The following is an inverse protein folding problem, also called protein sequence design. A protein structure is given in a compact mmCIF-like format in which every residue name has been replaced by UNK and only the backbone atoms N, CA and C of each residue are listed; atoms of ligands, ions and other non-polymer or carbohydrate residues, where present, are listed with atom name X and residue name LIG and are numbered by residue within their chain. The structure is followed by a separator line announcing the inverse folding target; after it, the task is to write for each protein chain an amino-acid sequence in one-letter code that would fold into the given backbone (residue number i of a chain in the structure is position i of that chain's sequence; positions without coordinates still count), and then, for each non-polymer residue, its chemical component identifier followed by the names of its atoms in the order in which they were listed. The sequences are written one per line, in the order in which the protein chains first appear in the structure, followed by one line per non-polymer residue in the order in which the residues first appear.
data_IF_665464831379
#
_entry.id   IF_665464831379
#
_cell.length_a   1.000
_cell.length_b   1.000
_cell.length_c   1.000
_cell.angle_alpha   90.00
_cell.angle_beta   90.00
_cell.angle_gamma   90.00
#
_symmetry.space_group_name_H-M   'P 1'
#
loop_
_entity.id
_entity.type
_entity.pdbx_description
1 polymer ?
#
# COMPACT_ATOMS: atom_id res chain seq x y z
N UNK A 1 -42.13 -19.39 -1.31
CA UNK A 1 -41.43 -19.36 0.09
C UNK A 1 -41.38 -17.75 0.00
N UNK A 2 -42.18 -17.01 1.31
CA UNK A 2 -41.76 -15.85 1.32
C UNK A 2 -41.68 -15.14 2.35
N UNK A 3 -41.78 -15.82 3.68
CA UNK A 3 -42.23 -16.12 4.98
C UNK A 3 -41.00 -15.63 5.67
N UNK A 4 -39.59 -15.18 5.34
CA UNK A 4 -38.21 -14.82 6.74
C UNK A 4 -38.59 -13.94 6.60
N UNK A 5 -38.71 -12.69 5.46
CA UNK A 5 -38.43 -11.69 5.62
C UNK A 5 -39.07 -10.86 6.54
N UNK A 6 -40.28 -11.17 6.43
CA UNK A 6 -41.20 -10.68 7.53
C UNK A 6 -41.43 -10.86 9.02
N UNK A 7 -40.52 -12.16 9.20
CA UNK A 7 -39.91 -12.54 10.92
C UNK A 7 -38.61 -11.90 11.07
N UNK A 8 -37.87 -11.74 10.17
CA UNK A 8 -36.50 -10.57 10.52
C UNK A 8 -37.02 -9.20 10.89
N UNK A 9 -38.13 -8.83 9.95
CA UNK A 9 -38.27 -7.29 9.70
C UNK A 9 -39.05 -6.79 11.25
N UNK A 10 -39.58 -8.59 11.88
CA UNK A 10 -39.91 -7.94 12.90
C UNK A 10 -39.51 -8.59 14.29
N UNK A 11 -38.29 -8.86 13.98
CA UNK A 11 -37.33 -9.23 14.94
C UNK A 11 -36.68 -7.80 15.80
N UNK A 12 -35.93 -7.14 14.15
CA UNK A 12 -35.34 -5.97 14.48
C UNK A 12 -35.48 -4.66 15.10
N UNK A 13 -37.65 -4.52 14.39
CA UNK A 13 -38.04 -3.78 15.08
C UNK A 13 -38.31 -3.86 16.63
N UNK A 14 -38.51 -4.82 17.35
CA UNK A 14 -38.83 -5.17 18.76
C UNK A 14 -37.66 -5.25 19.45
N UNK A 15 -36.57 -4.75 19.07
CA UNK A 15 -34.76 -5.00 19.55
C UNK A 15 -34.25 -3.56 19.61
N UNK A 16 -34.41 -2.92 18.93
CA UNK A 16 -33.24 -1.45 18.17
C UNK A 16 -34.03 -0.36 17.96
N UNK A 17 -35.77 0.17 18.84
CA UNK A 17 -35.96 1.32 18.62
C UNK A 17 -37.33 1.70 19.43
N UNK A 18 -36.52 2.66 20.84
CA UNK A 18 -36.98 2.94 21.70
C UNK A 18 -35.92 3.80 22.09
N UNK A 19 -35.86 5.51 22.77
CA UNK A 19 -37.43 6.17 22.22
C UNK A 19 -36.80 7.49 22.34
N UNK A 20 -38.04 8.38 21.41
CA UNK A 20 -38.09 10.22 21.40
C UNK A 20 -38.95 10.31 22.26
N UNK A 21 -39.04 11.58 23.18
CA UNK A 21 -39.78 12.43 23.24
C UNK A 21 -40.72 13.08 22.36
N UNK A 22 -41.86 12.94 22.44
CA UNK A 22 -42.71 14.09 21.34
C UNK A 22 -43.36 14.71 21.73
N UNK A 23 -44.49 16.12 21.61
CA UNK A 23 -44.49 17.37 21.63
C UNK A 23 -45.58 17.90 22.18
N UNK A 24 -45.44 19.29 22.25
CA UNK A 24 -46.52 20.72 22.17
C UNK A 24 -46.45 21.59 21.27
N UNK A 25 -47.09 22.23 20.59
CA UNK A 25 -47.16 22.97 19.58
C UNK A 25 -47.64 24.19 20.59
N UNK A 26 -47.67 25.71 19.65
CA UNK A 26 -47.96 26.25 18.40
C UNK A 26 -47.22 27.60 18.37
N UNK A 27 -47.11 28.38 17.76
CA UNK A 27 -48.06 28.26 16.19
C UNK A 27 -47.32 29.21 15.23
N UNK A 28 -47.73 30.06 14.04
CA UNK A 28 -46.62 30.90 12.99
C UNK A 28 -47.50 32.08 13.08
N UNK A 29 -47.64 33.15 12.45
CA UNK A 29 -46.50 33.33 11.16
C UNK A 29 -45.88 34.35 10.60
N UNK A 30 -44.97 34.28 9.78
CA UNK A 30 -44.55 35.49 8.11
C UNK A 30 -44.62 36.49 8.74
N UNK A 31 -43.30 37.11 8.26
CA UNK A 31 -43.10 38.21 7.06
C UNK A 31 -41.65 38.60 6.99
N UNK A 32 -41.14 38.86 5.84
CA UNK A 32 -39.59 39.48 5.28
C UNK A 32 -40.40 40.80 5.15
N UNK A 33 -39.34 41.74 5.48
CA UNK A 33 -38.42 43.11 4.70
C UNK A 33 -37.50 43.49 6.05
N UNK A 34 -36.33 43.98 5.10
CA UNK A 34 -35.17 45.36 5.45
C UNK A 34 -34.09 44.80 6.21
N UNK A 35 -33.33 44.97 5.66
CA UNK A 35 -32.11 44.91 6.54
C UNK A 35 -31.99 46.30 6.61
N UNK A 36 -32.12 47.17 8.10
CA UNK A 36 -31.59 48.28 8.40
C UNK A 36 -30.05 48.88 7.88
N UNK A 37 -30.08 50.54 8.04
CA UNK A 37 -29.14 51.22 7.94
C UNK A 37 -27.89 50.82 9.26
N UNK A 38 -26.87 51.07 8.61
CA UNK A 38 -25.82 50.98 9.58
C UNK A 38 -25.94 52.60 10.64
N UNK A 39 -26.05 52.51 11.40
CA UNK A 39 -25.54 53.49 12.68
C UNK A 39 -24.42 53.63 13.33
N UNK A 40 -23.50 54.46 13.83
CA UNK A 40 -22.16 54.82 13.49
C UNK A 40 -21.62 54.07 15.18
N UNK A 41 -20.65 53.66 14.78
CA UNK A 41 -19.52 53.63 16.36
C UNK A 41 -20.10 53.59 17.62
N UNK A 42 -20.28 53.08 18.65
CA UNK A 42 -19.64 53.08 19.99
C UNK A 42 -18.75 52.26 20.02
N UNK A 43 -17.49 53.65 20.89
CA UNK A 43 -16.69 52.47 21.43
C UNK A 43 -16.59 51.69 22.47
N UNK A 44 -16.57 50.30 22.01
CA UNK A 44 -15.95 49.25 23.10
C UNK A 44 -14.56 49.61 23.65
N UNK A 45 -14.93 50.63 24.92
CA UNK A 45 -13.24 50.24 25.57
C UNK A 45 -13.22 48.63 26.16
N UNK A 46 -12.22 48.01 25.87
CA UNK A 46 -11.91 46.95 27.19
C UNK A 46 -12.29 45.69 26.36
N UNK A 47 -11.61 45.65 24.84
CA UNK A 47 -11.33 43.98 24.21
C UNK A 47 -10.40 43.57 25.07
N UNK A 48 -10.54 42.34 25.95
CA UNK A 48 -9.18 41.99 26.13
C UNK A 48 -8.24 41.61 25.33
N UNK A 49 -6.81 41.48 25.34
CA UNK A 49 -6.05 41.00 24.38
C UNK A 49 -6.17 39.90 24.21
N UNK A 50 -6.40 39.35 22.44
CA UNK A 50 -6.55 38.34 22.20
C UNK A 50 -4.93 37.53 22.61
N UNK A 51 -5.44 35.92 23.18
CA UNK A 51 -4.64 34.83 23.55
C UNK A 51 -3.29 34.91 22.46
N UNK A 52 -2.25 35.02 23.80
CA UNK A 52 -0.74 34.84 22.56
C UNK A 52 -0.28 33.86 21.54
N UNK A 53 -1.04 32.77 21.94
CA UNK A 53 -0.91 31.53 20.45
C UNK A 53 -2.27 32.17 19.52
N UNK A 54 -2.84 32.93 19.60
CA UNK A 54 -3.87 33.75 18.29
C UNK A 54 -3.07 35.50 17.65
N UNK A 55 -2.52 35.51 18.65
CA UNK A 55 -1.49 36.76 18.50
C UNK A 55 -0.37 36.00 17.23
N UNK A 56 0.17 35.40 17.92
CA UNK A 56 1.47 34.66 17.39
C UNK A 56 0.60 33.84 15.54
N UNK A 57 0.01 33.14 15.46
CA UNK A 57 -0.71 32.32 14.23
C UNK A 57 -1.28 33.64 13.43
N UNK A 58 -1.62 34.25 14.24
CA UNK A 58 -2.18 35.96 13.17
C UNK A 58 -1.01 36.24 12.27
N UNK A 59 0.37 36.79 13.12
CA UNK A 59 1.94 37.29 13.05
C UNK A 59 2.27 36.22 11.40
N UNK A 60 2.29 34.78 12.09
CA UNK A 60 2.62 33.44 11.54
C UNK A 60 1.97 33.33 10.19
N UNK A 61 0.63 33.43 9.88
CA UNK A 61 0.51 33.47 8.79
C UNK A 61 -0.10 34.61 7.78
N UNK A 62 0.28 36.42 8.46
CA UNK A 62 -0.19 37.07 7.85
C UNK A 62 0.82 36.94 6.77
N UNK A 63 1.85 36.38 6.55
CA UNK A 63 3.26 36.29 5.48
C UNK A 63 3.30 34.45 5.25
N UNK A 64 2.80 33.95 5.75
CA UNK A 64 3.12 32.37 5.21
C UNK A 64 1.46 31.39 5.24
N UNK A 65 1.34 30.57 4.15
CA UNK A 65 0.78 29.34 4.74
C UNK A 65 1.24 28.15 5.08
N UNK A 66 0.54 27.93 5.92
CA UNK A 66 1.05 26.49 6.77
C UNK A 66 -0.06 25.23 6.79
N UNK A 67 0.43 23.92 6.66
CA UNK A 67 0.37 22.96 6.66
C UNK A 67 0.78 21.70 7.34
N UNK A 68 0.30 20.72 8.19
CA UNK A 68 0.94 19.91 9.15
C UNK A 68 0.99 17.84 8.24
N UNK A 69 1.98 17.74 7.51
CA UNK A 69 2.49 16.95 6.78
C UNK A 69 2.05 15.43 8.02
N UNK A 70 1.10 14.95 7.64
CA UNK A 70 0.84 13.31 8.07
C UNK A 70 1.55 12.10 8.10
N UNK A 71 2.41 12.35 6.50
CA UNK A 71 3.11 11.16 6.49
C UNK A 71 4.33 11.18 6.94
N UNK A 72 5.22 12.92 6.66
CA UNK A 72 6.29 13.14 7.01
C UNK A 72 6.70 13.51 9.06
N UNK A 73 5.24 13.45 9.25
CA UNK A 73 4.73 14.26 10.90
C UNK A 73 5.68 15.83 10.92
N UNK A 74 5.64 16.16 10.38
CA UNK A 74 6.20 17.81 10.37
C UNK A 74 5.38 18.50 9.89
N UNK A 75 5.43 19.83 10.31
CA UNK A 75 5.06 21.19 9.78
C UNK A 75 5.75 21.57 8.31
N UNK A 76 5.10 21.92 7.39
CA UNK A 76 5.31 22.77 6.05
C UNK A 76 4.80 23.80 6.38
N UNK A 77 5.40 24.99 5.00
CA UNK A 77 4.61 26.40 4.56
C UNK A 77 5.68 26.87 3.63
N UNK A 78 4.77 27.76 3.46
CA UNK A 78 4.94 28.93 1.90
C UNK A 78 5.10 30.02 2.56
N UNK A 79 5.13 30.95 1.77
CA UNK A 79 5.06 32.17 1.55
C UNK A 79 3.79 32.52 1.00
N UNK A 80 2.48 33.13 1.76
CA UNK A 80 1.21 33.77 1.24
C UNK A 80 1.14 34.15 0.42
N UNK A 81 0.04 33.09 -0.25
CA UNK A 81 -0.54 33.82 -2.18
C UNK A 81 1.25 33.47 -3.09
N UNK A 82 2.32 32.58 -2.83
CA UNK A 82 3.51 32.00 -3.54
C UNK A 82 2.63 31.13 -4.41
N UNK A 83 3.02 30.78 -5.56
CA UNK A 83 3.23 29.69 -6.41
C UNK A 83 4.08 28.25 -5.90
N UNK A 84 4.53 29.02 -5.16
CA UNK A 84 6.13 28.01 -4.47
C UNK A 84 5.28 26.50 -4.26
N UNK A 85 5.76 25.15 -3.67
CA UNK A 85 5.98 24.10 -3.50
C UNK A 85 5.97 24.75 -1.45
N UNK A 86 4.69 24.20 -0.94
CA UNK A 86 5.51 23.93 0.75
C UNK A 86 6.77 23.31 1.04
N UNK A 87 7.54 23.67 1.54
CA UNK A 87 8.74 23.17 2.09
C UNK A 87 8.77 22.81 3.69
N UNK A 88 9.38 21.84 4.40
CA UNK A 88 9.58 21.61 5.74
C UNK A 88 10.09 22.64 6.44
N UNK A 89 9.50 23.11 7.46
CA UNK A 89 10.06 24.00 8.44
C UNK A 89 11.54 23.09 9.23
N UNK A 90 12.69 24.00 8.71
CA UNK A 90 13.46 23.31 8.84
C UNK A 90 14.10 23.87 10.57
N UNK A 91 14.95 24.05 11.60
CA UNK A 91 15.91 24.44 12.54
C UNK A 91 15.66 25.99 12.05
N UNK A 92 16.20 26.29 10.95
CA UNK A 92 16.99 27.84 10.39
C UNK A 92 15.37 28.92 10.13
N UNK A 93 14.36 27.91 9.42
CA UNK A 93 13.26 28.66 9.18
C UNK A 93 12.40 28.83 10.76
N UNK A 94 12.50 27.93 11.37
CA UNK A 94 12.10 28.05 12.92
C UNK A 94 12.23 28.97 13.62
N UNK A 95 13.73 29.20 14.05
CA UNK A 95 14.39 30.23 14.64
C UNK A 95 13.94 31.90 13.82
N UNK A 96 13.84 31.65 12.52
CA UNK A 96 13.31 32.78 11.95
C UNK A 96 11.93 33.48 11.94
N UNK A 97 11.17 32.19 12.30
CA UNK A 97 9.55 32.34 12.68
C UNK A 97 9.86 33.22 14.33
N UNK A 98 10.83 32.47 15.37
CA UNK A 98 10.48 32.82 16.37
C UNK A 98 11.35 33.80 16.73
N UNK A 99 12.01 34.69 16.40
CA UNK A 99 12.33 36.55 15.65
C UNK A 99 11.54 37.17 15.51
N UNK A 100 10.93 36.54 14.48
CA UNK A 100 9.94 37.22 13.99
C UNK A 100 8.86 37.53 14.88
N UNK A 101 8.37 36.87 16.11
CA UNK A 101 6.97 36.71 17.10
C UNK A 101 7.88 37.30 18.19
N UNK A 102 9.35 38.10 18.69
CA UNK A 102 9.86 38.33 19.70
C UNK A 102 9.82 40.06 19.13
N UNK A 103 10.48 39.84 17.51
CA UNK A 103 10.16 41.74 16.95
C UNK A 103 9.03 42.03 17.35
N UNK A 104 8.04 41.57 17.15
CA UNK A 104 6.08 41.83 16.97
C UNK A 104 5.92 41.80 18.33
N UNK A 105 6.85 41.64 19.57
CA UNK A 105 6.65 41.33 20.76
C UNK A 105 5.14 41.25 21.34
N UNK A 106 5.06 40.11 20.94
CA UNK A 106 4.19 39.18 21.25
C UNK A 106 4.30 38.38 22.59
N UNK A 107 5.30 38.64 23.31
CA UNK A 107 6.04 37.60 24.26
C UNK A 107 5.92 36.36 24.40
N UNK A 108 6.07 35.16 23.51
CA UNK A 108 5.68 34.11 23.44
C UNK A 108 6.82 33.35 23.41
N UNK A 109 7.69 32.27 23.67
CA UNK A 109 8.91 31.79 23.55
C UNK A 109 9.18 30.78 22.59
N UNK A 110 9.98 30.39 22.74
CA UNK A 110 10.43 29.67 20.94
C UNK A 110 9.56 28.24 21.05
N UNK A 111 9.57 27.52 22.62
CA UNK A 111 8.66 26.54 22.79
C UNK A 111 7.29 26.68 22.23
N UNK A 112 6.75 28.19 22.26
CA UNK A 112 5.57 28.25 22.08
C UNK A 112 4.90 28.52 20.45
N UNK A 113 6.17 28.70 20.12
CA UNK A 113 5.75 28.25 17.95
C UNK A 113 6.24 27.27 18.02
N UNK A 114 6.77 26.07 18.21
CA UNK A 114 6.97 24.72 17.99
C UNK A 114 5.67 24.61 18.74
N UNK A 115 4.81 24.53 19.65
CA UNK A 115 3.35 24.05 19.80
C UNK A 115 2.68 24.78 19.04
N UNK A 116 2.09 25.75 18.68
CA UNK A 116 1.40 26.30 17.35
C UNK A 116 1.65 25.21 16.40
N UNK A 117 2.88 25.19 15.76
CA UNK A 117 3.31 24.51 14.83
C UNK A 117 3.02 22.96 14.62
N UNK A 118 3.37 22.45 15.91
CA UNK A 118 2.65 20.56 16.04
C UNK A 118 1.19 20.48 16.90
N UNK A 119 0.43 21.75 16.73
CA UNK A 119 -0.99 21.40 17.29
C UNK A 119 -1.91 21.54 16.13
N UNK A 120 -2.87 21.14 16.27
CA UNK A 120 -4.24 21.27 15.40
C UNK A 120 -4.79 22.42 14.92
N UNK A 121 -4.34 23.56 15.26
CA UNK A 121 -4.55 24.77 14.78
C UNK A 121 -3.23 24.82 13.63
N UNK A 122 -2.51 24.34 13.32
CA UNK A 122 -2.34 24.23 11.68
C UNK A 122 -2.98 22.88 10.49
N UNK A 123 -3.61 23.24 10.03
CA UNK A 123 -4.40 22.77 8.74
C UNK A 123 -3.46 20.85 8.86
N UNK A 124 -4.62 19.74 8.73
CA UNK A 124 -3.40 18.22 8.38
C UNK A 124 -3.85 18.29 7.26
N UNK A 125 -2.40 17.72 6.77
CA UNK A 125 -2.47 17.18 5.29
C UNK A 125 -2.06 15.92 4.59
N UNK A 126 -2.55 15.52 3.98
CA UNK A 126 -2.33 13.94 3.68
C UNK A 126 -1.56 13.80 2.16
N UNK A 127 -0.18 13.96 1.65
CA UNK A 127 0.39 14.01 0.55
C UNK A 127 -0.65 13.09 -0.03
N UNK A 128 -0.27 12.41 -0.33
CA UNK A 128 -1.38 10.70 -1.08
C UNK A 128 -2.60 11.11 -1.81
N UNK A 129 -3.64 11.25 -0.35
CA UNK A 129 -4.76 12.33 -0.51
C UNK A 129 -4.89 13.24 -1.04
N UNK A 130 -4.59 14.35 -0.82
CA UNK A 130 -4.51 15.68 -1.38
C UNK A 130 -4.20 15.77 -3.54
N UNK A 131 -3.19 15.09 -3.25
CA UNK A 131 -2.35 14.96 -4.90
C UNK A 131 -4.07 14.20 -5.32
N UNK A 132 -4.24 12.72 -4.82
CA UNK A 132 -6.19 12.26 -5.48
C UNK A 132 -6.92 13.73 -5.48
N UNK A 133 -7.32 14.32 -4.82
CA UNK A 133 -8.12 15.29 -4.79
C UNK A 133 -7.55 16.29 -5.68
N UNK A 134 -7.19 16.89 -5.83
CA UNK A 134 -6.66 18.39 -6.89
C UNK A 134 -6.77 17.20 -8.27
N UNK A 135 -6.51 16.22 -8.92
CA UNK A 135 -6.63 16.07 -10.10
C UNK A 135 -7.93 16.60 -10.88
N UNK A 136 -7.57 16.79 -11.85
CA UNK A 136 -8.42 17.73 -13.07
C UNK A 136 -9.78 15.90 -13.35
N UNK A 137 -10.87 16.02 -13.87
CA UNK A 137 -11.37 15.56 -14.46
C UNK A 137 -10.70 14.45 -15.52
N UNK A 138 -11.04 13.32 -15.40
CA UNK A 138 -10.67 12.48 -16.23
C UNK A 138 -10.88 13.03 -18.05
N UNK A 139 -9.91 12.92 -19.24
CA UNK A 139 -9.66 13.12 -20.55
C UNK A 139 -11.04 12.15 -20.97
N UNK A 140 -10.59 10.84 -20.77
CA UNK A 140 -11.80 9.67 -21.32
C UNK A 140 -10.58 8.70 -21.96
N UNK A 141 -9.19 9.53 -22.43
CA UNK A 141 -8.06 8.74 -23.15
C UNK A 141 -7.46 7.90 -22.13
N UNK A 142 -7.35 6.62 -22.31
CA UNK A 142 -6.63 5.52 -21.63
C UNK A 142 -5.20 5.71 -21.71
N UNK A 143 -4.48 5.66 -20.97
CA UNK A 143 -2.95 5.94 -20.42
C UNK A 143 -2.55 4.78 -20.02
N UNK A 144 -3.40 4.00 -18.91
CA UNK A 144 -2.72 2.84 -17.84
C UNK A 144 -2.53 1.46 -18.94
N UNK A 145 -3.16 1.51 -20.37
CA UNK A 145 -2.61 0.12 -21.46
C UNK A 145 -1.65 0.16 -21.75
N UNK A 146 -1.18 1.67 -22.39
CA UNK A 146 -0.23 1.84 -23.19
C UNK A 146 1.31 2.09 -21.88
N UNK A 147 0.73 2.37 -21.27
CA UNK A 147 1.91 2.87 -20.06
C UNK A 147 2.32 1.02 -19.21
N UNK A 148 1.38 0.02 -19.51
CA UNK A 148 1.96 -1.01 -18.76
C UNK A 148 2.44 -2.03 -20.31
N UNK A 149 2.18 -1.53 -21.60
CA UNK A 149 2.29 -2.06 -22.59
C UNK A 149 4.18 -1.99 -23.24
N UNK A 150 4.46 -0.60 -21.98
CA UNK A 150 5.96 -0.21 -22.04
C UNK A 150 6.70 -1.52 -21.57
N UNK A 151 6.33 -2.16 -20.95
CA UNK A 151 6.75 -3.47 -20.16
C UNK A 151 6.62 -4.90 -20.87
N UNK A 152 5.24 -5.33 -21.66
CA UNK A 152 5.10 -6.26 -21.95
C UNK A 152 3.50 -5.92 -22.69
N UNK A 153 3.62 -6.45 -23.94
CA UNK A 153 2.08 -6.30 -24.78
C UNK A 153 0.83 -8.01 -24.11
N UNK A 154 1.12 -8.84 -23.36
CA UNK A 154 1.05 -10.11 -23.10
C UNK A 154 -0.44 -8.90 -22.01
N UNK A 155 -1.46 -9.79 -22.60
CA UNK A 155 -2.81 -9.43 -22.23
C UNK A 155 -2.68 -9.60 -20.78
N UNK A 156 -2.76 -10.47 -19.97
CA UNK A 156 -2.18 -11.04 -18.18
C UNK A 156 -1.44 -10.04 -17.64
N UNK A 157 -0.13 -9.72 -18.49
CA UNK A 157 0.64 -8.62 -17.82
C UNK A 157 -0.16 -7.38 -18.08
N UNK A 158 -0.75 -6.98 -18.50
CA UNK A 158 -1.28 -5.72 -18.80
C UNK A 158 -3.03 -5.56 -17.63
N UNK A 159 -3.62 -6.53 -18.02
CA UNK A 159 -4.54 -6.76 -16.72
C UNK A 159 -4.13 -6.58 -15.19
N UNK A 160 -3.26 -7.37 -14.57
CA UNK A 160 -2.77 -7.29 -13.78
C UNK A 160 -2.28 -6.30 -13.23
N UNK A 161 -1.19 -5.32 -14.07
CA UNK A 161 -0.71 -4.07 -13.86
C UNK A 161 -1.79 -2.92 -13.83
N UNK A 162 -2.93 -3.25 -14.66
CA UNK A 162 -4.18 -2.27 -14.30
C UNK A 162 -4.64 -2.83 -13.26
N UNK A 163 -4.98 -4.30 -12.67
CA UNK A 163 -5.76 -3.82 -11.38
C UNK A 163 -4.31 -3.97 -10.48
N UNK A 164 -3.34 -4.10 -10.05
CA UNK A 164 -2.21 -3.26 -9.41
C UNK A 164 -2.19 -1.89 -9.08
N UNK A 165 -1.77 -0.67 -10.02
CA UNK A 165 -1.72 0.31 -10.46
C UNK A 165 -3.58 1.27 -10.03
N UNK A 166 -4.41 0.58 -9.71
CA UNK A 166 -6.20 0.78 -9.98
C UNK A 166 -5.94 0.64 -8.03
N UNK A 167 -5.26 -0.41 -7.51
CA UNK A 167 -5.06 -0.67 -6.18
C UNK A 167 -4.28 0.36 -5.28
N UNK A 168 -3.06 0.29 -5.69
CA UNK A 168 -2.37 1.72 -5.62
C UNK A 168 -3.27 3.35 -5.50
N UNK A 169 -3.92 3.46 -6.75
CA UNK A 169 -4.71 4.59 -6.37
C UNK A 169 -5.43 4.58 -5.68
N UNK A 170 -6.56 3.55 -5.17
CA UNK A 170 -7.16 3.29 -4.13
C UNK A 170 -7.21 3.85 -3.15
N UNK A 171 -5.70 3.28 -2.42
CA UNK A 171 -5.23 3.00 -1.50
C UNK A 171 -4.88 5.09 -0.96
N UNK A 172 -4.19 5.41 -1.74
CA UNK A 172 -3.62 7.04 -1.78
C UNK A 172 -4.76 8.05 -1.42
N UNK A 173 -6.26 6.89 -2.21
CA UNK A 173 -7.31 7.80 -2.45
C UNK A 173 -8.37 7.74 -0.74
N UNK A 174 -7.55 6.48 0.15
CA UNK A 174 -8.12 6.25 1.26
C UNK A 174 -9.38 5.60 1.27
N UNK A 175 -9.59 4.84 -0.13
CA UNK A 175 -10.66 3.89 -0.80
C UNK A 175 -11.71 3.23 0.42
N UNK A 176 -12.79 3.03 0.87
CA UNK A 176 -13.27 2.22 2.14
C UNK A 176 -13.01 -0.13 1.59
N UNK A 177 -13.30 0.04 0.09
CA UNK A 177 -12.80 -1.35 -0.39
C UNK A 177 -11.53 -1.59 -0.16
N UNK A 178 -10.90 -0.68 -0.16
CA UNK A 178 -9.45 -1.10 -0.68
C UNK A 178 -7.87 -1.02 0.61
N UNK A 179 -8.09 -1.99 1.37
CA UNK A 179 -7.49 -1.90 2.67
C UNK A 179 -6.33 -2.11 2.29
N UNK A 180 -5.19 -3.12 1.42
CA UNK A 180 -3.99 -3.50 0.95
C UNK A 180 -3.95 -3.72 -0.50
N UNK A 181 -2.75 -3.39 -1.13
CA UNK A 181 -2.42 -4.02 -1.99
C UNK A 181 -1.60 -4.87 -2.23
N UNK A 182 -2.50 -6.10 -2.42
CA UNK A 182 -1.42 -7.27 -1.95
C UNK A 182 -0.55 -7.74 -3.18
N UNK A 183 -0.64 -7.00 -4.51
CA UNK A 183 -0.06 -7.59 -5.59
C UNK A 183 1.05 -6.86 -5.73
N UNK A 184 2.10 -7.25 -6.35
CA UNK A 184 3.51 -6.70 -6.39
C UNK A 184 4.16 -7.29 -8.02
N UNK A 185 4.14 -6.33 -8.89
CA UNK A 185 4.72 -6.32 -10.13
C UNK A 185 5.97 -6.41 -9.81
N UNK A 186 6.86 -7.57 -10.51
CA UNK A 186 8.23 -8.16 -10.42
C UNK A 186 8.91 -8.29 -11.68
N UNK A 187 9.26 -6.91 -12.22
CA UNK A 187 9.90 -6.69 -13.46
C UNK A 187 11.64 -7.63 -13.31
N UNK A 188 11.57 -8.85 -13.85
CA UNK A 188 12.21 -9.60 -14.49
C UNK A 188 12.98 -9.45 -15.66
N UNK A 189 15.17 -9.36 -15.93
CA UNK A 189 15.59 -9.73 -16.90
C UNK A 189 17.06 -10.07 -16.54
N UNK A 190 17.36 -11.20 -17.78
CA UNK A 190 18.96 -11.44 -17.29
C UNK A 190 20.14 -10.44 -17.65
N UNK A 191 19.44 -9.01 -18.50
CA UNK A 191 20.48 -8.32 -18.69
C UNK A 191 20.14 -7.07 -17.93
N UNK A 192 21.17 -6.28 -17.64
CA UNK A 192 21.41 -5.03 -16.34
C UNK A 192 21.07 -4.38 -17.60
N UNK A 193 20.90 -3.11 -17.00
CA UNK A 193 20.58 -1.74 -17.99
C UNK A 193 19.58 -1.24 -18.84
N UNK A 194 18.61 -2.53 -18.20
CA UNK A 194 16.81 -2.48 -19.35
C UNK A 194 16.04 -1.20 -18.51
N UNK A 195 16.55 -0.02 -17.78
CA UNK A 195 15.81 0.87 -17.55
C UNK A 195 14.40 0.51 -16.66
N UNK A 196 14.18 -0.53 -15.57
CA UNK A 196 13.92 -0.96 -14.54
C UNK A 196 12.86 -0.31 -13.41
N UNK A 197 14.69 -0.20 -12.51
CA UNK A 197 14.44 0.96 -11.59
C UNK A 197 14.00 2.24 -11.84
N UNK A 198 14.32 2.84 -13.12
CA UNK A 198 13.95 4.09 -13.61
C UNK A 198 12.58 4.01 -13.99
N UNK A 199 12.14 2.84 -14.80
CA UNK A 199 10.45 3.06 -14.94
C UNK A 199 9.93 2.87 -13.27
N UNK A 200 10.14 2.16 -12.38
CA UNK A 200 9.47 2.17 -10.91
C UNK A 200 9.89 3.73 -10.35
N UNK A 201 10.59 4.78 -10.35
CA UNK A 201 10.75 5.79 -10.31
C UNK A 201 9.43 6.85 -11.13
N UNK A 202 9.36 6.25 -12.01
CA UNK A 202 8.42 7.40 -13.05
C UNK A 202 6.86 7.37 -13.22
N UNK A 203 6.93 6.13 -12.23
CA UNK A 203 5.46 6.23 -11.32
C UNK A 203 4.46 6.94 -10.51
N UNK A 204 5.99 7.79 -9.89
CA UNK A 204 5.39 8.36 -8.61
C UNK A 204 5.42 9.82 -9.54
N UNK A 205 4.32 10.57 -9.34
CA UNK A 205 4.43 11.68 -9.81
C UNK A 205 5.91 12.40 -8.84
N UNK A 206 6.27 13.41 -9.45
CA UNK A 206 7.35 14.44 -9.14
C UNK A 206 7.36 15.12 -7.59
N UNK A 207 6.13 15.71 -7.38
CA UNK A 207 5.35 16.14 -6.36
C UNK A 207 5.60 15.01 -4.99
N UNK A 208 5.20 13.89 -5.70
CA UNK A 208 5.44 12.87 -4.21
C UNK A 208 7.15 12.09 -4.32
N UNK A 209 7.57 12.34 -4.93
CA UNK A 209 9.27 11.67 -4.51
C UNK A 209 9.18 11.19 -3.15
N UNK A 210 9.29 12.56 -2.45
CA UNK A 210 9.43 11.78 -0.83
C UNK A 210 8.72 10.56 0.10
N UNK A 211 8.04 10.01 -1.17
CA UNK A 211 7.02 9.17 -1.29
C UNK A 211 7.40 7.82 -1.55
N UNK A 212 8.33 7.79 -2.37
CA UNK A 212 8.94 6.93 -3.21
C UNK A 212 10.33 5.95 -2.52
N UNK A 213 10.57 4.81 -2.41
CA UNK A 213 11.77 4.34 -1.69
C UNK A 213 12.21 3.44 -2.82
N UNK A 214 13.25 3.69 -3.88
CA UNK A 214 14.26 2.35 -4.40
C UNK A 214 14.47 1.78 -4.05
N UNK A 215 14.58 1.31 -2.55
CA UNK A 215 15.19 0.39 -2.00
C UNK A 215 14.03 0.02 -0.30
N UNK A 216 13.90 -1.46 0.10
CA UNK A 216 13.50 -1.86 1.33
C UNK A 216 14.50 -2.64 1.97
N UNK A 217 14.96 -2.18 2.91
CA UNK A 217 16.10 -2.70 3.76
C UNK A 217 15.49 -3.10 4.40
N UNK A 218 15.02 -4.91 4.67
CA UNK A 218 14.76 -6.06 5.44
C UNK A 218 15.96 -6.29 6.24
N UNK A 219 16.58 -5.65 7.66
CA UNK A 219 17.14 -5.74 8.63
C UNK A 219 16.61 -6.24 9.96
N UNK A 220 16.98 -7.52 10.24
CA UNK A 220 16.23 -7.65 11.76
C UNK A 220 15.75 -6.71 12.51
N UNK A 221 16.72 -6.04 13.02
CA UNK A 221 16.59 -4.86 13.29
C UNK A 221 15.73 -3.72 12.71
N UNK A 222 14.97 -3.24 12.32
CA UNK A 222 14.60 -2.18 11.90
C UNK A 222 13.37 -2.14 11.93
N UNK A 223 12.11 -1.21 12.41
CA UNK A 223 10.90 -1.13 12.16
C UNK A 223 10.39 -0.69 10.95
N UNK A 224 10.01 -2.27 10.41
CA UNK A 224 9.15 -2.05 9.08
C UNK A 224 8.43 -1.16 8.54
N UNK A 225 7.13 -1.64 9.27
CA UNK A 225 5.96 -1.01 9.42
C UNK A 225 5.69 0.46 9.36
N UNK A 226 6.24 1.36 9.56
CA UNK A 226 6.56 3.15 10.19
C UNK A 226 6.36 3.30 8.50
N UNK A 227 7.46 2.25 7.72
CA UNK A 227 7.62 2.69 6.15
C UNK A 227 6.51 2.77 5.54
N UNK A 228 5.72 1.64 6.03
CA UNK A 228 4.45 1.07 5.33
C UNK A 228 3.55 2.84 5.36
N UNK A 229 3.16 3.26 6.58
CA UNK A 229 2.25 3.76 6.76
C UNK A 229 2.63 5.48 6.15
N UNK A 230 4.06 5.24 5.35
CA UNK A 230 4.67 6.70 4.92
C UNK A 230 4.65 7.11 3.83
N UNK A 231 5.15 5.61 3.14
CA UNK A 231 5.72 5.63 1.82
C UNK A 231 4.01 5.36 0.56
N UNK A 232 3.92 5.95 -0.52
CA UNK A 232 3.06 5.54 -0.92
C UNK A 232 3.04 4.35 -2.37
N UNK A 233 4.62 4.23 -2.56
CA UNK A 233 5.23 3.55 -3.30
C UNK A 233 6.64 3.07 -2.80
N UNK A 234 6.65 1.36 -3.04
CA UNK A 234 8.23 0.75 -2.87
C UNK A 234 8.37 0.02 -4.01
N UNK A 235 9.91 0.14 -4.31
CA UNK A 235 10.23 -0.12 -5.17
C UNK A 235 11.53 -1.38 -4.51
N UNK A 236 11.13 -2.91 -4.52
CA UNK A 236 12.22 -4.10 -4.38
C UNK A 236 13.26 -4.34 -5.07
N UNK A 237 13.94 -3.78 -4.97
CA UNK A 237 15.65 -3.55 -6.46
C UNK A 237 15.83 -4.98 -5.44
N UNK A 238 16.48 -5.36 -6.25
CA UNK A 238 17.43 -6.48 -6.13
C UNK A 238 16.63 -7.97 -5.58
N UNK A 239 15.46 -7.58 -5.95
CA UNK A 239 14.72 -8.93 -5.34
C UNK A 239 15.29 -10.41 -4.95
N UNK A 240 16.03 -10.85 -6.07
CA UNK A 240 17.27 -11.72 -5.85
C UNK A 240 18.06 -12.17 -4.92
N UNK A 241 18.42 -10.58 -4.10
CA UNK A 241 19.23 -10.65 -2.91
C UNK A 241 18.59 -10.84 -1.71
N UNK A 242 17.14 -10.93 -1.93
CA UNK A 242 16.50 -11.07 -0.54
C UNK A 242 16.95 -12.64 0.13
N UNK A 243 17.05 -12.62 1.24
CA UNK A 243 17.46 -14.57 2.01
C UNK A 243 15.75 -14.98 2.06
N UNK A 244 15.81 -15.92 2.35
CA UNK A 244 14.76 -17.14 2.73
C UNK A 244 14.12 -16.12 4.04
N UNK A 245 14.52 -15.89 4.63
CA UNK A 245 14.05 -15.08 6.45
C UNK A 245 13.63 -13.58 5.99
N UNK A 246 14.22 -12.66 5.25
CA UNK A 246 13.63 -11.49 4.79
C UNK A 246 12.42 -11.89 3.54
N UNK A 247 12.62 -12.63 2.97
CA UNK A 247 11.06 -13.50 1.79
C UNK A 247 9.80 -13.79 2.98
N UNK A 248 10.24 -14.38 3.91
CA UNK A 248 9.38 -14.81 4.97
C UNK A 248 8.73 -13.34 5.64
N UNK A 249 9.70 -12.62 6.22
CA UNK A 249 9.08 -11.39 6.62
C UNK A 249 8.25 -10.11 5.77
N UNK A 250 8.85 -10.38 4.13
CA UNK A 250 8.02 -9.42 3.35
C UNK A 250 6.82 -10.03 2.76
N UNK A 251 6.54 -11.62 2.97
CA UNK A 251 4.94 -11.91 3.35
C UNK A 251 4.18 -11.55 3.62
N UNK A 252 4.74 -11.57 5.50
CA UNK A 252 4.25 -10.77 5.93
C UNK A 252 3.44 -9.20 6.17
N UNK A 253 4.59 -8.28 6.15
CA UNK A 253 3.99 -7.21 5.84
C UNK A 253 3.31 -7.05 4.53
N UNK A 254 3.59 -7.47 3.33
CA UNK A 254 2.24 -7.49 2.30
C UNK A 254 0.65 -8.14 2.72
N UNK A 255 1.04 -8.66 3.52
CA UNK A 255 -0.33 -9.33 4.35
C UNK A 255 -1.40 -8.05 5.54
N UNK A 256 -0.34 -7.20 5.82
CA UNK A 256 -0.98 -6.12 6.79
C UNK A 256 -1.58 -4.98 6.04
N UNK A 257 -2.59 -5.08 6.65
CA UNK A 257 -4.31 -4.30 6.28
C UNK A 257 -3.93 -2.83 7.27
N UNK A 258 -3.88 -2.88 8.54
CA UNK A 258 -3.55 -2.42 9.52
C UNK A 258 -2.01 -2.07 10.22
N UNK A 259 -1.68 -1.19 10.50
CA UNK A 259 -0.20 -1.22 11.18
C UNK A 259 -0.46 -0.19 12.63
N UNK A 260 0.00 -1.53 13.12
CA UNK A 260 -0.17 -0.98 15.01
C UNK A 260 1.61 -0.06 15.35
N UNK A 261 1.06 1.36 15.84
CA UNK A 261 2.05 2.17 15.26
C UNK A 261 2.00 3.30 16.31
N UNK A 262 3.44 3.80 17.18
CA UNK A 262 2.99 4.76 17.70
C UNK A 262 3.70 5.97 16.65
N UNK A 263 2.68 7.08 17.07
CA UNK A 263 3.25 8.11 16.37
C UNK A 263 3.77 9.31 17.10
N UNK A 264 4.62 10.03 16.43
CA UNK A 264 5.95 10.55 17.38
C UNK A 264 5.77 11.39 18.36
N UNK A 265 4.54 12.04 18.50
CA UNK A 265 3.20 13.08 19.38
C UNK A 265 2.35 12.60 20.31
N UNK A 266 2.54 10.74 19.76
CA UNK A 266 1.82 10.27 21.37
C UNK A 266 2.70 9.10 21.66
N UNK A 267 2.31 8.84 22.73
CA UNK A 267 2.52 7.62 23.45
C UNK A 267 1.78 6.30 23.48
N UNK A 268 0.63 6.17 23.11
CA UNK A 268 -0.01 5.15 22.39
C UNK A 268 0.29 4.71 21.29
N UNK A 269 -0.08 3.35 21.11
CA UNK A 269 0.04 2.77 19.71
C UNK A 269 -1.44 2.85 19.18
N UNK A 270 -1.56 3.16 17.61
CA UNK A 270 -2.67 3.72 16.98
C UNK A 270 -2.32 2.78 15.83
N UNK A 271 -4.01 2.24 15.26
CA UNK A 271 -3.83 1.28 14.33
C UNK A 271 -4.01 2.43 13.06
N UNK A 272 -2.97 2.54 12.44
CA UNK A 272 -2.71 3.26 10.90
C UNK A 272 -3.02 2.48 9.34
N UNK A 273 -3.36 2.75 8.52
CA UNK A 273 -3.87 2.48 7.02
C UNK A 273 -2.23 2.25 6.53
N UNK A 274 -1.80 0.67 6.11
CA UNK A 274 -0.95 0.39 4.76
C UNK A 274 -1.40 1.22 4.05
N UNK A 275 -1.03 2.23 3.65
CA UNK A 275 -0.42 3.57 2.71
C UNK A 275 -0.02 2.42 1.18
N UNK A 276 1.69 2.14 1.84
CA UNK A 276 2.60 1.71 0.74
C UNK A 276 2.22 0.37 -0.27
N UNK A 277 2.47 1.02 -1.51
CA UNK A 277 1.95 -0.23 -2.64
C UNK A 277 4.06 -0.63 -2.77
N UNK A 278 3.84 -2.11 -3.67
CA UNK A 278 4.93 -2.69 -3.38
C UNK A 278 5.12 -2.95 -5.27
N UNK A 279 6.32 -2.34 -5.80
CA UNK A 279 6.80 -2.95 -7.02
C UNK A 279 8.25 -3.66 -7.25
N UNK A 280 8.57 -4.76 -7.82
CA UNK A 280 9.72 -5.14 -7.28
C UNK A 280 11.05 -5.84 -8.85
N UNK A 281 12.40 -5.43 -8.66
CA UNK A 281 12.95 -5.70 -10.03
C UNK A 281 14.39 -6.68 -9.14
N UNK A 282 14.50 -7.58 -10.34
CA UNK A 282 15.70 -8.68 -10.25
C UNK A 282 16.14 -8.48 -11.74
N UNK A 283 17.59 -8.88 -11.59
CA UNK A 283 18.43 -9.51 -12.43
C UNK A 283 18.17 -10.86 -12.44
N UNK A 284 17.38 -11.63 -12.23
CA UNK A 284 17.46 -13.55 -11.94
C UNK A 284 16.16 -13.66 -12.75
N UNK A 285 16.00 -15.06 -13.31
CA UNK A 285 14.97 -15.66 -13.70
C UNK A 285 14.41 -16.33 -12.32
N UNK A 286 14.97 -17.13 -12.04
CA UNK A 286 14.51 -18.04 -10.47
C UNK A 286 14.68 -17.05 -9.26
N UNK A 287 13.22 -16.52 -9.10
CA UNK A 287 13.10 -15.43 -7.69
C UNK A 287 12.11 -16.52 -7.10
N UNK A 288 11.54 -17.16 -7.54
CA UNK A 288 10.48 -17.28 -6.60
C UNK A 288 10.42 -18.60 -5.94
N UNK A 289 11.09 -18.70 -4.72
CA UNK A 289 11.26 -19.76 -3.98
C UNK A 289 10.23 -20.93 -3.09
N UNK A 290 8.99 -20.29 -3.43
CA UNK A 290 7.85 -20.43 -2.37
C UNK A 290 6.83 -20.67 -3.56
N UNK A 291 6.07 -21.84 -4.10
CA UNK A 291 4.65 -22.35 -4.79
C UNK A 291 3.31 -21.38 -4.15
N UNK A 292 2.97 -21.74 -2.95
CA UNK A 292 2.26 -20.74 -2.30
C UNK A 292 2.00 -19.37 -1.83
N UNK A 293 3.66 -18.24 -2.07
CA UNK A 293 3.74 -17.56 -2.20
C UNK A 293 3.51 -16.56 -3.29
N UNK A 294 3.42 -17.61 -5.00
CA UNK A 294 3.79 -16.82 -5.47
C UNK A 294 2.87 -15.97 -6.50
N UNK A 295 1.52 -16.22 -5.91
CA UNK A 295 0.35 -15.66 -6.54
C UNK A 295 -0.04 -13.82 -6.08
N UNK A 296 1.12 -13.45 -4.98
CA UNK A 296 0.93 -12.54 -5.54
C UNK A 296 1.76 -11.20 -5.77
N UNK A 297 3.01 -12.30 -6.52
CA UNK A 297 3.96 -11.75 -7.78
C UNK A 297 3.59 -11.35 -9.24
N UNK A 298 3.45 -10.55 -9.60
CA UNK A 298 2.91 -10.35 -11.50
C UNK A 298 4.47 -10.74 -12.20
N UNK A 299 5.06 -11.56 -12.56
CA UNK A 299 6.26 -11.69 -13.16
C UNK A 299 5.99 -10.81 -14.31
N UNK A 300 7.09 -10.78 -15.14
CA UNK A 300 7.64 -10.55 -16.24
C UNK A 300 8.85 -10.29 -16.41
N UNK A 301 9.00 -11.23 -18.27
CA UNK A 301 10.61 -10.79 -18.70
C UNK A 301 10.11 -9.51 -19.68
N UNK A 302 11.33 -8.94 -19.01
CA UNK A 302 11.77 -7.06 -19.40
C UNK A 302 12.87 -7.89 -20.48
N UNK A 303 12.54 -8.00 -22.14
CA UNK A 303 13.24 -8.36 -22.77
C UNK A 303 14.04 -6.89 -23.77
N UNK A 304 13.41 -5.69 -23.34
CA UNK A 304 14.41 -4.57 -24.29
C UNK A 304 14.40 -3.32 -23.28
N UNK A 305 14.79 -2.54 -22.86
CA UNK A 305 15.03 -1.01 -22.90
C UNK A 305 13.54 -0.64 -22.31
N UNK A 306 13.35 -0.45 -21.00
CA UNK A 306 12.13 0.05 -20.99
C UNK A 306 11.87 1.71 -21.52
N UNK A 307 10.28 2.22 -22.33
CA UNK A 307 10.63 3.53 -22.69
C UNK A 307 9.87 4.17 -21.39
N UNK A 308 10.88 4.93 -20.47
CA UNK A 308 10.36 5.72 -19.76
C UNK A 308 10.77 7.29 -19.98
N UNK A 309 10.13 7.77 -20.77
CA UNK A 309 9.42 9.24 -21.74
C UNK A 309 8.52 8.99 -20.72
N UNK A 310 8.64 10.98 -20.02
CA UNK A 310 7.75 11.53 -19.07
C UNK A 310 5.70 11.13 -19.28
N UNK A 311 5.71 11.02 -18.45
CA UNK A 311 3.88 10.51 -18.88
C UNK A 311 3.36 11.74 -18.07
N UNK A 312 1.96 11.69 -18.13
CA UNK A 312 1.32 12.61 -17.47
C UNK A 312 0.63 12.15 -16.37
N UNK A 313 1.13 12.36 -15.46
CA UNK A 313 0.39 11.95 -14.08
C UNK A 313 -0.93 12.70 -13.60
N UNK A 314 -1.11 13.55 -14.03
CA UNK A 314 -2.90 14.88 -13.51
C UNK A 314 -3.56 13.55 -14.63
N UNK A 315 -3.59 13.01 -15.48
CA UNK A 315 -4.41 12.47 -16.51
C UNK A 315 -4.37 10.94 -16.29
N UNK A 316 -3.16 10.18 -15.94
CA UNK A 316 -3.32 9.26 -15.91
C UNK A 316 -3.82 8.59 -14.27
N UNK A 317 -3.67 9.53 -13.00
CA UNK A 317 -4.08 9.49 -11.64
C UNK A 317 -5.75 9.84 -11.93
N UNK A 318 -6.42 10.56 -12.77
CA UNK A 318 -7.56 11.11 -13.00
C UNK A 318 -8.14 9.86 -13.57
N UNK A 319 -7.83 9.25 -14.95
CA UNK A 319 -8.17 7.94 -15.16
C UNK A 319 -8.40 6.88 -13.73
N UNK A 320 -7.34 6.29 -13.20
CA UNK A 320 -7.30 5.41 -11.75
C UNK A 320 -8.42 6.18 -10.95
N UNK A 321 -8.09 7.30 -11.09
CA UNK A 321 -9.17 7.82 -10.03
C UNK A 321 -11.07 7.34 -10.27
N UNK A 322 -11.06 8.01 -11.75
CA UNK A 322 -12.60 7.76 -12.85
C UNK A 322 -12.79 5.65 -12.37
N UNK A 323 -12.16 5.02 -12.67
CA UNK A 323 -12.11 3.73 -13.00
C UNK A 323 -12.15 3.37 -11.59
N UNK A 324 -11.38 3.47 -10.38
CA UNK A 324 -12.42 2.71 -9.01
C UNK A 324 -13.17 3.23 -8.49
N UNK A 325 -13.50 4.85 -8.90
CA UNK A 325 -14.67 5.18 -8.33
C UNK A 325 -15.95 4.38 -9.67
N UNK A 326 -16.31 3.99 -10.61
CA UNK A 326 -16.71 3.36 -11.27
C UNK A 326 -16.76 1.89 -10.91
N UNK A 327 -16.39 1.79 -9.76
CA UNK A 327 -16.16 -0.13 -8.95
C UNK A 327 -15.34 -0.70 -10.54
N UNK A 328 -14.52 -0.23 -10.83
CA UNK A 328 -13.23 -1.09 -11.39
C UNK A 328 -12.50 -1.97 -10.91
N UNK A 329 -12.07 -3.31 -10.73
CA UNK A 329 -11.83 -4.33 -10.01
C UNK A 329 -10.34 -3.70 -9.48
N UNK A 330 -10.01 -3.91 -8.08
CA UNK A 330 -8.99 -3.28 -7.65
C UNK A 330 -8.24 -4.86 -6.70
N UNK A 331 -8.47 -6.10 -7.53
CA UNK A 331 -8.61 -7.49 -7.24
C UNK A 331 -8.24 -7.94 -7.93
N UNK A 332 -7.52 -9.46 -8.20
CA UNK A 332 -7.74 -10.46 -9.10
C UNK A 332 -8.63 -11.02 -8.97
N UNK A 333 -9.74 -11.64 -10.31
CA UNK A 333 -10.72 -12.92 -9.80
C UNK A 333 -10.06 -14.13 -9.59
N UNK A 334 -10.79 -15.21 -9.57
CA UNK A 334 -9.75 -16.61 -9.06
C UNK A 334 -9.17 -16.75 -10.38
N UNK A 335 -10.20 -16.73 -11.96
CA UNK A 335 -9.29 -17.44 -12.85
C UNK A 335 -8.08 -16.84 -13.36
N UNK A 336 -7.97 -15.25 -12.54
CA UNK A 336 -6.67 -14.21 -13.40
C UNK A 336 -5.71 -14.71 -12.73
N UNK A 337 -5.94 -15.44 -10.99
CA UNK A 337 -5.39 -15.26 -10.25
C UNK A 337 -4.57 -16.84 -10.43
N UNK A 338 -5.25 -17.96 -10.76
CA UNK A 338 -5.09 -19.38 -11.14
C UNK A 338 -3.95 -19.40 -13.02
N UNK A 339 -4.64 -18.26 -13.91
CA UNK A 339 -3.60 -17.84 -14.77
C UNK A 339 -2.25 -17.22 -14.70
N UNK A 340 -1.96 -16.58 -13.57
CA UNK A 340 -1.07 -15.56 -12.95
C UNK A 340 -0.29 -16.95 -12.44
N UNK A 341 -0.78 -17.68 -11.29
CA UNK A 341 0.04 -18.52 -10.50
C UNK A 341 0.94 -19.32 -11.39
N UNK A 342 -0.13 -19.69 -12.86
CA UNK A 342 0.49 -20.58 -13.97
C UNK A 342 1.82 -20.08 -15.14
N UNK A 343 1.50 -18.74 -15.00
CA UNK A 343 2.53 -17.90 -15.78
C UNK A 343 3.72 -17.45 -15.17
N UNK A 344 3.81 -17.45 -13.51
CA UNK A 344 4.75 -17.68 -12.81
C UNK A 344 6.23 -18.41 -12.84
N UNK A 345 5.48 -20.09 -13.32
CA UNK A 345 5.84 -21.13 -13.31
C UNK A 345 7.53 -20.97 -13.85
N UNK A 346 7.95 -20.18 -15.30
CA UNK A 346 9.01 -20.13 -15.75
C UNK A 346 10.28 -19.10 -14.29
N UNK A 347 9.02 -18.71 -13.08
CA UNK A 347 10.27 -17.69 -12.67
C UNK A 347 10.61 -18.42 -11.59
N UNK A 348 10.14 -19.67 -11.12
CA UNK A 348 10.18 -20.75 -9.93
C UNK A 348 11.64 -20.99 -9.52
N UNK A 349 12.56 -20.76 -8.73
CA UNK A 349 13.38 -21.35 -8.45
C UNK A 349 13.71 -23.29 -8.61
N UNK A 350 14.18 -23.26 -9.73
CA UNK A 350 14.48 -25.02 -9.64
C UNK A 350 15.26 -25.77 -8.95
N UNK A 351 14.91 -25.86 -7.75
CA UNK A 351 15.82 -27.13 -7.04
C UNK A 351 16.66 -28.64 -7.80
N UNK A 352 17.47 -28.31 -8.07
CA UNK A 352 18.24 -29.71 -8.82
C UNK A 352 17.86 -31.14 -8.26
N UNK A 353 17.94 -30.63 -6.65
CA UNK A 353 16.97 -32.00 -6.06
C UNK A 353 15.91 -32.05 -6.73
N UNK A 354 14.66 -31.46 -6.68
CA UNK A 354 13.47 -31.23 -7.36
C UNK A 354 13.45 -31.65 -8.32
N UNK A 355 14.22 -31.33 -9.57
CA UNK A 355 14.06 -31.94 -11.14
C UNK A 355 14.89 -33.62 -11.23
N UNK A 356 15.43 -33.93 -10.50
CA UNK A 356 15.82 -35.03 -10.12
C UNK A 356 15.17 -35.71 -9.58
N UNK A 357 14.17 -35.65 -8.55
CA UNK A 357 13.12 -36.26 -8.40
C UNK A 357 12.04 -36.00 -9.18
N UNK A 358 11.58 -35.38 -10.00
CA UNK A 358 10.31 -35.25 -10.73
C UNK A 358 10.90 -36.20 -11.81
N UNK A 359 11.70 -36.64 -12.20
CA UNK A 359 12.16 -37.79 -12.73
C UNK A 359 11.84 -38.98 -12.71
N UNK A 360 11.33 -39.33 -11.23
CA UNK A 360 11.00 -40.54 -10.77
C UNK A 360 9.44 -40.34 -10.07
N UNK A 361 8.83 -39.10 -9.19
CA UNK A 361 7.75 -38.95 -9.05
C UNK A 361 6.79 -37.44 -9.37
N UNK A 362 6.01 -38.22 -9.67
CA UNK A 362 4.73 -36.89 -10.26
C UNK A 362 3.20 -36.38 -9.46
N UNK A 363 2.69 -35.43 -9.42
CA UNK A 363 1.57 -35.26 -8.79
C UNK A 363 0.63 -36.31 -9.35
N UNK A 364 -0.12 -36.71 -8.72
CA UNK A 364 -1.18 -37.73 -9.94
C UNK A 364 -2.24 -36.57 -10.67
N UNK A 365 -2.83 -37.16 -11.31
CA UNK A 365 -3.88 -36.64 -12.14
C UNK A 365 -5.48 -36.58 -11.53
N UNK A 366 -6.37 -36.28 -12.17
CA UNK A 366 -7.43 -36.16 -11.43
C UNK A 366 -7.95 -37.50 -11.86
N UNK A 367 -7.62 -38.27 -12.37
CA UNK A 367 -8.31 -39.38 -12.80
C UNK A 367 -7.60 -40.92 -12.60
N UNK A 368 -6.46 -40.43 -12.26
CA UNK A 368 -5.54 -41.33 -11.70
C UNK A 368 -5.36 -41.54 -10.36
N UNK A 369 -5.15 -42.82 -9.34
CA UNK A 369 -4.97 -42.90 -8.57
C UNK A 369 -3.29 -43.25 -7.53
N UNK A 370 -3.07 -42.19 -6.99
CA UNK A 370 -1.64 -42.21 -6.55
C UNK A 370 -1.24 -42.51 -5.19
N UNK A 371 -0.36 -43.27 -5.10
CA UNK A 371 0.32 -43.52 -3.95
C UNK A 371 0.97 -43.09 -3.17
N UNK A 372 0.61 -43.52 -1.55
CA UNK A 372 0.83 -42.53 -0.39
C UNK A 372 2.44 -42.58 0.21
N UNK A 373 3.46 -42.03 0.39
CA UNK A 373 4.13 -41.89 1.25
C UNK A 373 4.98 -41.20 2.26
N UNK A 374 5.31 -41.70 3.13
CA UNK A 374 6.38 -40.72 4.15
C UNK A 374 7.38 -40.46 3.68
N UNK A 375 7.69 -38.77 3.86
CA UNK A 375 8.85 -38.08 3.81
C UNK A 375 10.06 -39.24 3.63
N UNK A 376 10.10 -39.85 4.41
CA UNK A 376 11.25 -41.18 4.96
C UNK A 376 11.13 -42.19 3.85
N UNK A 377 10.12 -42.29 3.48
CA UNK A 377 9.90 -43.57 2.67
C UNK A 377 10.33 -43.15 1.22
N UNK A 378 9.94 -41.99 1.20
CA UNK A 378 10.32 -41.46 -0.48
C UNK A 378 12.08 -41.25 -0.39
N UNK A 379 12.11 -40.73 0.77
CA UNK A 379 13.80 -40.72 0.76
C UNK A 379 14.54 -41.33 0.63
N UNK A 380 13.91 -42.86 1.03
CA UNK A 380 14.72 -43.80 1.07
C UNK A 380 15.05 -44.71 -0.43
N UNK A 381 13.55 -44.63 -1.06
CA UNK A 381 13.17 -45.09 -2.32
C UNK A 381 14.38 -43.83 -3.37
N UNK A 382 14.20 -42.60 -3.19
CA UNK A 382 14.50 -41.74 -4.05
C UNK A 382 16.38 -41.83 -4.11
N UNK A 383 16.86 -42.31 -2.81
CA UNK A 383 18.28 -42.29 -2.50
C UNK A 383 18.64 -43.77 -2.85
N UNK A 384 18.08 -44.70 -3.09
CA UNK A 384 18.07 -45.92 -4.13
C UNK A 384 18.34 -45.52 -5.65
N UNK A 385 17.53 -44.61 -5.83
CA UNK A 385 17.55 -44.34 -7.25
C UNK A 385 18.66 -43.73 -7.84
N UNK A 386 18.43 -42.77 -6.77
CA UNK A 386 19.62 -41.43 -7.32
C UNK A 386 20.69 -41.54 -6.07
N UNK A 387 21.63 -42.10 -5.37
CA UNK A 387 22.47 -42.18 -4.43
C UNK A 387 22.91 -40.80 -4.15
N UNK A 388 23.63 -40.26 -5.76
CA UNK A 388 24.50 -38.76 -5.56
C UNK A 388 23.43 -37.95 -5.70
N UNK A 389 22.22 -37.67 -5.60
CA UNK A 389 21.43 -36.49 -5.33
C UNK A 389 21.38 -36.29 -3.80
N UNK A 390 21.63 -36.98 -3.02
CA UNK A 390 21.20 -36.78 -1.91
C UNK A 390 22.06 -37.10 -0.61
N UNK A 391 23.47 -37.55 -1.53
CA UNK A 391 24.81 -37.25 -0.90
C UNK A 391 25.05 -35.97 -0.11
N UNK A 392 24.88 -35.85 0.95
CA UNK A 392 25.14 -34.72 2.17
C UNK A 392 24.06 -34.44 2.84
N UNK A 393 23.00 -34.47 2.15
CA UNK A 393 21.46 -33.78 1.85
C UNK A 393 21.23 -34.34 3.33
N UNK A 394 20.27 -33.42 4.44
CA UNK A 394 19.99 -34.24 5.71
C UNK A 394 18.29 -34.15 5.07
N UNK A 395 17.48 -35.27 5.93
CA UNK A 395 16.15 -35.79 5.64
C UNK A 395 15.38 -34.50 5.87
N UNK A 396 15.95 -33.55 7.01
CA UNK A 396 14.68 -32.19 7.46
C UNK A 396 14.66 -31.28 5.54
N UNK A 397 16.19 -31.19 5.16
CA UNK A 397 16.09 -30.89 3.81
C UNK A 397 15.38 -31.09 2.84
N UNK A 398 15.68 -32.07 2.55
CA UNK A 398 14.84 -33.45 1.74
C UNK A 398 13.21 -32.88 1.99
N UNK A 399 12.90 -32.92 3.32
CA UNK A 399 11.78 -33.33 3.25
C UNK A 399 10.33 -31.74 3.29
N UNK A 400 11.60 -30.66 3.40
CA UNK A 400 11.34 -29.29 3.31
C UNK A 400 11.14 -29.08 1.48
N UNK A 401 11.87 -29.72 0.53
CA UNK A 401 12.00 -29.90 -1.18
C UNK A 401 10.87 -30.41 -1.38
N UNK A 402 10.46 -31.77 -0.58
CA UNK A 402 9.01 -33.00 -0.86
C UNK A 402 8.08 -31.99 -0.40
N UNK A 403 8.30 -31.09 0.55
CA UNK A 403 6.94 -30.15 0.70
C UNK A 403 6.53 -28.89 -0.52
N UNK A 404 7.66 -28.07 -0.82
CA UNK A 404 7.61 -27.35 -2.15
C UNK A 404 7.07 -27.90 -3.25
N UNK A 405 7.10 -29.14 -3.69
CA UNK A 405 6.72 -29.76 -5.01
C UNK A 405 5.26 -30.07 -4.71
N UNK A 406 4.12 -30.13 -4.24
CA UNK A 406 2.99 -29.51 -4.45
C UNK A 406 2.30 -30.88 -4.22
N UNK A 407 2.64 -31.80 -3.96
CA UNK A 407 1.92 -32.99 -4.03
C UNK A 407 1.00 -33.13 -2.43
N UNK A 408 -0.65 -33.53 -2.96
CA UNK A 408 -0.73 -33.65 -2.08
C UNK A 408 -1.09 -34.14 -0.62
N UNK A 409 -1.28 -33.59 0.37
CA UNK A 409 -0.78 -34.57 1.91
C UNK A 409 -1.83 -34.93 2.54
N UNK A 410 -1.93 -35.74 3.43
CA UNK A 410 -2.92 -36.18 4.97
C UNK A 410 -1.64 -36.67 5.73
N UNK A 411 -2.49 -36.47 6.66
CA UNK A 411 -2.35 -37.25 8.13
C UNK A 411 -2.72 -38.22 7.94
N UNK A 412 -2.44 -39.51 8.39
CA UNK A 412 -2.06 -41.06 8.46
C UNK A 412 -1.93 -41.09 9.89
N UNK A 413 -2.16 -43.10 9.95
CA UNK A 413 -1.55 -43.81 10.88
C UNK A 413 -0.15 -43.46 11.02
N UNK A 414 0.92 -43.18 9.93
CA UNK A 414 1.96 -43.36 9.94
C UNK A 414 2.54 -41.59 10.18
N UNK A 415 1.89 -40.97 10.39
CA UNK A 415 2.59 -39.42 10.13
C UNK A 415 2.24 -38.99 8.72
N UNK A 416 1.95 -37.27 7.77
CA UNK A 416 2.01 -37.07 7.38
C UNK A 416 2.25 -37.66 5.90
N UNK A 417 1.54 -38.17 4.99
CA UNK A 417 2.16 -38.80 3.88
C UNK A 417 1.66 -38.01 2.75
N UNK A 418 2.21 -38.27 1.30
CA UNK A 418 2.44 -37.09 0.31
C UNK A 418 1.87 -38.45 -1.37
N UNK A 419 0.91 -38.01 -1.75
CA UNK A 419 0.28 -38.76 -2.71
C UNK A 419 0.91 -38.26 -4.20
N UNK A 420 1.93 -39.52 -4.59
CA UNK A 420 2.87 -39.44 -5.86
C UNK A 420 2.31 -40.45 -6.79
N UNK A 421 2.81 -40.39 -7.93
CA UNK A 421 2.78 -41.29 -8.90
C UNK A 421 3.84 -41.53 -9.42
N UNK A 422 4.96 -42.87 -9.86
CA UNK A 422 5.61 -42.92 -10.34
C UNK A 422 5.58 -43.16 -11.03
N UNK A 423 7.22 -42.30 -12.20
CA UNK A 423 7.29 -42.10 -13.29
C UNK A 423 8.46 -43.46 -13.87
#
# INVERSE_FOLDING_TARGET
MPNFFRLLCRWFLRHFVSSVPSPVGTEQPAAAAAVPAVSPRAEEKGAKPSPLHEQLLRLLEERHEFRYNLLAEMPEFRERGSAAAFRRVAPLDFNTLAIHAIDARIGVWQRDVERVLHSALIPAYHPLTHFMEQLPAWDGRDRLRPLAERISASALWVQCFSVWLRALAAQWMAHPTVTANDLVPLLVSRRQGLRKSTFCRLLMPPELSDYYADKFELTATAAHEPRLAKLGLINLDEFDRYTPRQNATLKNLLQLKSLSLRRSYRQELMALPRVASFIATSNVNEVLTDPTGSRRFVCVEVNAPIDCSPIDHAQLFAQLRSEVLSGAPCYLDRATTEALERSNAPFRVFSPLAERFARFYRVPTTDEPGEWYTVTELYDRFRRRCPAAVRGLSLQTFGREVRSLGFPTAHRRRGNCYCVVEV
#
